data_IF_469003103904
#
_entry.id   IF_469003103904
#
_cell.length_a   1.000
_cell.length_b   1.000
_cell.length_c   1.000
_cell.angle_alpha   90.00
_cell.angle_beta   90.00
_cell.angle_gamma   90.00
#
_symmetry.space_group_name_H-M   'P 1'
#
loop_
_entity.id
_entity.type
_entity.pdbx_description
1 polymer ?
#
# COMPACT_ATOMS: atom_id res chain seq x y z
N UNK A 1 14.31 -9.17 -13.81
CA UNK A 1 13.18 -8.23 -12.80
C UNK A 1 13.36 -8.88 -11.52
N UNK A 2 13.12 -8.10 -10.78
CA UNK A 2 13.24 -8.33 -9.07
C UNK A 2 11.85 -9.17 -8.78
N UNK A 3 11.98 -9.42 -7.55
CA UNK A 3 10.32 -9.99 -7.02
C UNK A 3 9.47 -8.44 -6.58
N UNK A 4 9.81 -7.60 -6.16
CA UNK A 4 8.35 -6.37 -5.72
C UNK A 4 8.53 -6.18 -7.15
N UNK A 5 9.35 -5.83 -8.10
CA UNK A 5 8.79 -5.38 -9.44
C UNK A 5 8.09 -6.44 -10.43
N UNK A 6 7.92 -7.47 -9.97
CA UNK A 6 6.89 -8.55 -10.55
C UNK A 6 5.39 -8.30 -9.99
N UNK A 7 5.76 -8.03 -8.33
CA UNK A 7 4.16 -8.07 -7.94
C UNK A 7 3.22 -6.59 -8.42
N UNK A 8 4.64 -5.23 -7.94
CA UNK A 8 4.08 -4.48 -8.99
C UNK A 8 3.28 -4.52 -10.47
N UNK A 9 4.41 -5.00 -11.27
CA UNK A 9 3.38 -5.01 -12.37
C UNK A 9 2.28 -5.88 -12.43
N UNK A 10 1.74 -6.88 -11.74
CA UNK A 10 1.00 -7.89 -11.36
C UNK A 10 -0.54 -7.11 -10.74
N UNK A 11 0.24 -6.14 -9.41
CA UNK A 11 -1.04 -5.16 -8.84
C UNK A 11 -1.38 -4.43 -10.22
N UNK A 12 -0.85 -4.13 -10.80
CA UNK A 12 -0.97 -2.84 -12.14
C UNK A 12 -1.65 -3.53 -13.28
N UNK A 13 -2.05 -5.19 -13.42
CA UNK A 13 -2.56 -5.84 -13.85
C UNK A 13 -4.18 -5.63 -13.06
N UNK A 14 -4.61 -5.32 -12.15
CA UNK A 14 -5.64 -5.92 -10.59
C UNK A 14 -5.74 -3.98 -10.98
N UNK A 15 -5.45 -3.03 -11.76
CA UNK A 15 -6.09 -1.99 -10.93
C UNK A 15 -7.71 -1.96 -11.20
N UNK A 16 -7.86 -0.55 -10.17
CA UNK A 16 -9.14 -0.28 -9.25
C UNK A 16 -10.10 -0.38 -10.39
N UNK A 17 -9.12 0.95 -11.03
CA UNK A 17 -9.96 1.97 -12.59
C UNK A 17 -9.45 1.02 -13.44
N UNK A 18 -10.39 -0.09 -14.63
CA UNK A 18 -10.25 -0.72 -15.95
C UNK A 18 -9.17 -2.08 -15.72
N UNK A 19 -8.90 -2.84 -15.14
CA UNK A 19 -8.44 -4.10 -14.71
C UNK A 19 -8.57 -4.29 -15.75
N UNK A 20 -6.98 -4.81 -16.16
CA UNK A 20 -6.32 -5.65 -17.53
C UNK A 20 -6.80 -7.10 -17.11
N UNK A 21 -6.67 -7.60 -15.83
CA UNK A 21 -6.86 -8.69 -15.64
C UNK A 21 -7.46 -9.33 -14.35
N UNK A 22 -7.40 -10.24 -13.43
CA UNK A 22 -7.67 -10.81 -12.56
C UNK A 22 -7.15 -11.55 -11.93
N UNK A 23 -6.86 -12.11 -10.74
CA UNK A 23 -6.36 -12.35 -10.06
C UNK A 23 -6.56 -14.44 -10.33
N UNK A 24 -7.79 -14.64 -10.62
CA UNK A 24 -8.32 -16.04 -11.49
C UNK A 24 -7.48 -16.36 -12.52
N UNK A 25 -7.72 -14.93 -13.43
CA UNK A 25 -6.95 -15.34 -14.91
C UNK A 25 -5.82 -15.23 -14.94
N UNK A 26 -4.94 -14.94 -13.84
CA UNK A 26 -3.54 -14.71 -13.99
C UNK A 26 -3.40 -16.41 -13.49
N UNK A 27 -3.95 -16.78 -12.74
CA UNK A 27 -3.74 -18.38 -11.76
C UNK A 27 -4.20 -19.37 -13.51
N UNK A 28 -4.77 -19.10 -14.28
CA UNK A 28 -5.28 -19.98 -15.04
C UNK A 28 -4.27 -19.79 -15.92
N UNK A 29 -3.85 -18.59 -16.86
CA UNK A 29 -2.59 -18.60 -17.22
C UNK A 29 -1.17 -19.45 -16.82
N UNK A 30 -1.08 -19.29 -15.73
CA UNK A 30 -0.53 -20.15 -14.75
C UNK A 30 -0.27 -21.58 -14.73
N UNK A 31 -1.45 -21.81 -14.45
CA UNK A 31 -1.90 -23.83 -14.46
C UNK A 31 -1.69 -23.92 -15.93
N UNK A 32 -2.07 -23.18 -16.79
CA UNK A 32 -2.03 -23.50 -18.36
C UNK A 32 -0.65 -23.99 -19.02
N UNK A 33 0.38 -23.31 -17.79
CA UNK A 33 1.97 -22.61 -18.85
C UNK A 33 2.53 -23.45 -17.48
N UNK A 34 2.97 -24.76 -17.05
CA UNK A 34 3.52 -25.10 -16.20
C UNK A 34 5.24 -25.10 -16.51
N UNK A 35 5.75 -24.98 -17.33
CA UNK A 35 7.31 -24.97 -18.19
C UNK A 35 7.39 -24.21 -18.39
N UNK A 36 6.90 -22.75 -18.76
CA UNK A 36 7.11 -21.65 -19.06
C UNK A 36 8.36 -21.06 -18.41
N UNK A 37 9.55 -20.62 -18.76
CA UNK A 37 10.64 -19.84 -18.02
C UNK A 37 9.81 -19.00 -16.84
N UNK A 38 10.38 -18.86 -16.02
CA UNK A 38 9.67 -17.70 -14.98
C UNK A 38 8.62 -18.36 -14.41
N UNK A 39 7.66 -19.26 -14.29
CA UNK A 39 6.61 -19.73 -13.65
C UNK A 39 6.26 -20.07 -12.39
N UNK A 40 8.17 -20.07 -11.77
CA UNK A 40 8.24 -20.66 -10.83
C UNK A 40 7.98 -19.34 -9.42
N UNK A 41 8.59 -18.14 -10.17
CA UNK A 41 8.25 -16.74 -9.86
C UNK A 41 7.05 -16.63 -9.86
N UNK A 42 6.30 -16.59 -10.91
CA UNK A 42 5.01 -16.15 -11.39
C UNK A 42 3.88 -16.78 -9.82
N UNK A 43 4.13 -17.80 -9.44
CA UNK A 43 3.57 -18.82 -8.41
C UNK A 43 4.46 -18.54 -7.44
N UNK A 44 5.56 -17.96 -7.04
CA UNK A 44 5.64 -17.12 -5.36
C UNK A 44 5.05 -15.74 -5.40
N UNK A 45 4.98 -15.14 -6.46
CA UNK A 45 3.86 -13.69 -6.07
C UNK A 45 2.98 -13.58 -6.45
N UNK A 46 1.92 -14.41 -6.59
CA UNK A 46 0.67 -14.44 -7.18
C UNK A 46 -0.17 -14.30 -5.73
N UNK A 47 0.09 -14.99 -4.53
CA UNK A 47 -0.81 -14.64 -3.65
C UNK A 47 -0.22 -12.83 -2.75
N UNK A 48 1.03 -12.83 -2.97
CA UNK A 48 1.18 -11.53 -3.09
C UNK A 48 0.72 -10.29 -3.67
N UNK A 49 -0.49 -10.70 -4.77
CA UNK A 49 -0.75 -9.56 -5.59
C UNK A 49 -2.10 -8.89 -4.75
N UNK A 50 -2.33 -7.67 -5.36
CA UNK A 50 -3.47 -7.17 -4.44
C UNK A 50 -4.00 -5.97 -5.24
N UNK A 51 -5.38 -6.41 -5.21
CA UNK A 51 -6.44 -5.62 -6.42
C UNK A 51 -6.19 -4.03 -5.89
N UNK A 52 -6.67 -2.85 -6.93
CA UNK A 52 -6.60 -1.45 -6.78
C UNK A 52 -5.35 -1.04 -5.94
N UNK A 53 -4.49 -1.74 -6.19
CA UNK A 53 -3.17 -0.64 -6.29
C UNK A 53 -3.13 0.58 -6.80
N UNK A 54 -2.88 1.38 -6.77
CA UNK A 54 -2.71 2.49 -7.84
C UNK A 54 -1.58 2.51 -8.46
N UNK A 55 -0.12 2.46 -7.64
CA UNK A 55 1.24 2.79 -8.67
C UNK A 55 1.88 2.11 -7.79
N UNK A 56 2.90 1.44 -8.45
CA UNK A 56 4.28 0.65 -8.39
C UNK A 56 4.82 0.73 -7.03
N UNK A 57 4.87 2.24 -6.81
CA UNK A 57 5.20 2.41 -5.00
C UNK A 57 4.93 2.01 -4.33
N UNK A 58 3.17 2.13 -4.31
CA UNK A 58 2.61 1.54 -3.07
C UNK A 58 2.74 0.13 -3.04
N UNK A 59 2.58 -0.73 -4.56
CA UNK A 59 2.92 -2.21 -3.79
C UNK A 59 4.26 -2.39 -3.14
N UNK A 60 5.37 -1.32 -3.81
CA UNK A 60 6.82 -1.19 -3.15
C UNK A 60 7.22 -1.00 -1.63
N UNK A 61 5.99 -0.31 -1.20
CA UNK A 61 5.70 0.29 0.36
C UNK A 61 5.17 -0.71 0.69
N UNK A 62 3.96 -1.48 0.74
CA UNK A 62 3.44 -2.65 1.10
C UNK A 62 3.94 -3.83 1.38
N UNK A 63 5.16 -4.00 0.17
CA UNK A 63 5.71 -5.56 0.22
C UNK A 63 6.94 -4.72 1.30
N UNK A 64 7.86 -3.98 1.35
CA UNK A 64 8.61 -3.47 2.92
C UNK A 64 8.38 -3.53 3.39
N UNK A 65 6.89 -3.06 4.12
CA UNK A 65 6.21 -3.15 5.34
C UNK A 65 6.52 -4.82 5.86
N UNK A 66 5.50 -5.51 5.08
CA UNK A 66 5.27 -6.97 5.49
C UNK A 66 6.46 -7.82 5.69
N UNK A 67 7.91 -7.77 4.55
CA UNK A 67 8.61 -8.11 4.33
C UNK A 67 9.96 -7.61 5.88
N UNK A 68 9.73 -6.73 6.53
CA UNK A 68 9.94 -5.90 7.93
C UNK A 68 8.97 -6.95 9.09
N UNK A 69 7.61 -8.05 8.74
CA UNK A 69 7.70 -8.37 9.65
C UNK A 69 6.42 -7.60 10.48
N UNK A 70 6.14 -6.61 9.51
CA UNK A 70 4.94 -5.91 10.38
C UNK A 70 3.13 -6.60 9.39
N UNK A 71 2.39 -5.79 10.08
CA UNK A 71 1.30 -6.73 9.94
C UNK A 71 0.96 -6.20 8.20
N UNK A 72 0.12 -7.09 6.98
CA UNK A 72 0.10 -6.50 5.71
C UNK A 72 -0.90 -5.56 6.14
N UNK A 73 -0.83 -4.30 5.24
CA UNK A 73 -1.67 -3.10 5.61
C UNK A 73 -2.50 -3.15 4.29
N UNK A 74 -3.68 -2.85 4.77
CA UNK A 74 -4.85 -3.17 3.76
C UNK A 74 -4.56 -2.04 2.51
N UNK A 75 -4.82 -1.96 1.26
CA UNK A 75 -5.01 -1.09 0.05
C UNK A 75 -6.30 -0.44 -0.13
N UNK A 76 -5.83 0.93 -0.15
CA UNK A 76 -6.28 1.57 -1.18
C UNK A 76 -8.46 1.51 -0.67
N UNK A 77 -8.63 1.50 0.57
CA UNK A 77 -9.63 1.27 1.39
C UNK A 77 -10.47 2.57 1.53
N UNK A 78 -11.71 3.27 1.47
CA UNK A 78 -12.29 4.51 2.14
C UNK A 78 -11.93 4.63 3.55
N UNK A 79 -11.85 5.70 3.53
CA UNK A 79 -12.02 6.76 4.98
C UNK A 79 -13.61 7.13 5.34
N UNK A 80 -14.53 6.73 6.21
CA UNK A 80 -15.68 7.91 6.30
C UNK A 80 -15.76 8.01 7.94
N UNK A 81 -16.35 9.36 7.68
CA UNK A 81 -16.49 10.23 9.15
C UNK A 81 -17.54 9.15 9.94
N UNK A 82 -17.85 10.21 11.24
CA UNK A 82 -19.01 8.95 12.09
C UNK A 82 -20.40 8.95 11.41
N UNK A 83 -20.56 10.09 10.66
CA UNK A 83 -21.88 10.19 9.82
C UNK A 83 -22.32 9.72 8.71
N UNK A 84 -21.18 9.11 8.19
CA UNK A 84 -21.17 8.56 6.99
C UNK A 84 -20.42 9.26 5.63
N UNK A 85 -19.79 10.03 5.79
CA UNK A 85 -19.12 11.24 4.91
C UNK A 85 -17.39 10.37 4.37
N UNK A 86 -17.84 10.41 3.23
CA UNK A 86 -16.19 10.38 2.63
C UNK A 86 -15.00 11.28 3.01
N UNK A 87 -13.84 10.81 3.64
CA UNK A 87 -13.48 11.47 4.50
C UNK A 87 -11.69 11.56 3.21
N UNK A 88 -11.31 10.23 2.76
CA UNK A 88 -10.08 9.84 2.20
C UNK A 88 -10.11 8.43 1.92
N UNK A 89 -9.21 7.65 0.59
CA UNK A 89 -8.72 6.59 0.30
C UNK A 89 -7.39 6.57 0.42
N UNK A 90 -6.78 6.43 1.48
CA UNK A 90 -5.01 6.37 1.51
C UNK A 90 -4.65 5.25 0.87
N UNK A 91 -3.37 5.80 0.39
CA UNK A 91 -2.92 4.20 -0.87
C UNK A 91 -2.50 3.15 0.20
N UNK A 92 -2.34 3.19 1.55
CA UNK A 92 -2.23 2.05 2.31
C UNK A 92 -2.86 2.61 3.63
N UNK A 93 -3.86 1.48 4.78
CA UNK A 93 -3.83 2.03 6.08
C UNK A 93 -4.14 0.29 6.90
N UNK A 94 -3.45 0.89 8.15
CA UNK A 94 -4.39 0.05 9.54
C UNK A 94 -5.76 0.67 9.89
N UNK A 95 -6.93 -0.35 9.21
CA UNK A 95 -8.46 0.41 10.10
C UNK A 95 -8.12 0.46 11.80
N UNK A 96 -7.88 -0.80 12.04
CA UNK A 96 -8.39 -1.00 13.54
C UNK A 96 -6.90 -0.87 13.83
N UNK A 97 -6.01 0.34 13.68
CA UNK A 97 -5.06 0.71 14.25
C UNK A 97 -5.28 2.80 13.88
N UNK A 98 -6.17 3.49 13.32
CA UNK A 98 -6.12 4.17 12.86
C UNK A 98 -5.03 4.78 12.19
N UNK A 99 -4.38 4.30 11.52
CA UNK A 99 -2.91 4.23 10.78
C UNK A 99 -3.40 4.42 9.03
N UNK A 100 -2.88 5.52 8.56
CA UNK A 100 -3.02 5.79 7.68
C UNK A 100 -1.79 6.00 6.72
N UNK A 101 -1.27 5.96 5.74
CA UNK A 101 0.05 5.97 5.13
C UNK A 101 -0.03 5.87 3.63
N UNK A 102 0.81 7.41 3.20
CA UNK A 102 0.36 8.24 1.80
C UNK A 102 2.20 7.91 1.14
N UNK A 103 1.80 7.60 -0.03
CA UNK A 103 3.04 7.80 -1.01
C UNK A 103 3.41 8.62 -1.73
N UNK A 104 4.43 10.07 -1.25
CA UNK A 104 4.46 11.16 -1.99
C UNK A 104 5.77 10.80 -3.19
N UNK A 105 5.15 11.03 -4.27
CA UNK A 105 5.89 10.97 -5.60
C UNK A 105 6.55 12.58 -5.73
N UNK A 106 7.41 12.66 -6.55
CA UNK A 106 8.26 13.81 -6.63
C UNK A 106 7.22 14.73 -7.55
N UNK A 107 5.78 14.14 -7.94
CA UNK A 107 5.37 14.91 -9.37
C UNK A 107 3.84 15.97 -8.44
N UNK A 108 3.44 16.02 -7.10
CA UNK A 108 2.83 15.91 -6.53
C UNK A 108 2.42 17.91 -5.94
N UNK A 109 4.07 17.85 -5.89
CA UNK A 109 4.30 19.47 -5.17
C UNK A 109 4.02 20.96 -5.74
N UNK A 110 3.39 20.62 -7.15
CA UNK A 110 3.07 21.58 -7.69
C UNK A 110 2.12 22.94 -8.35
N UNK A 111 0.91 21.79 -7.25
CA UNK A 111 -0.43 22.35 -7.76
C UNK A 111 -0.76 22.79 -6.43
N UNK A 112 -0.48 24.30 -5.63
CA UNK A 112 -1.27 24.69 -4.56
C UNK A 112 -2.72 24.58 -4.52
N UNK A 113 -3.51 24.13 -5.13
CA UNK A 113 -4.83 24.01 -4.75
C UNK A 113 -5.26 22.30 -4.30
N UNK A 114 -4.55 21.46 -5.09
CA UNK A 114 -3.96 20.31 -4.41
C UNK A 114 -3.65 20.12 -3.35
N UNK A 115 -2.32 20.81 -3.15
CA UNK A 115 -1.70 20.79 -1.74
C UNK A 115 -2.77 21.24 -1.06
N UNK A 116 -3.71 22.52 -1.18
CA UNK A 116 -4.88 22.72 0.29
C UNK A 116 -5.56 21.93 0.21
N UNK A 117 -6.03 20.83 -0.54
CA UNK A 117 -7.28 19.63 -0.31
C UNK A 117 -6.46 18.92 0.49
N UNK A 118 -5.42 18.62 0.47
CA UNK A 118 -4.23 17.40 0.89
C UNK A 118 -4.24 17.32 2.84
N UNK A 119 -4.02 19.24 2.98
CA UNK A 119 -3.67 19.09 3.85
C UNK A 119 -5.31 19.55 4.82
N UNK A 120 -6.00 19.80 4.04
CA UNK A 120 -7.67 19.42 4.82
C UNK A 120 -7.95 18.32 5.35
N UNK A 121 -7.20 17.56 4.36
CA UNK A 121 -7.74 16.14 4.50
C UNK A 121 -7.10 14.84 5.34
N UNK A 122 -5.80 15.34 5.66
CA UNK A 122 -5.05 15.59 6.45
C UNK A 122 -5.76 15.58 7.84
N UNK A 123 -5.92 16.90 8.06
CA UNK A 123 -6.54 17.36 9.78
C UNK A 123 -7.68 16.55 9.63
N UNK A 124 -8.35 16.39 8.68
CA UNK A 124 -10.08 15.32 9.09
C UNK A 124 -9.32 14.28 9.36
N UNK A 125 -8.28 13.54 9.45
CA UNK A 125 -8.26 12.35 9.53
C UNK A 125 -7.52 12.30 10.63
N UNK A 126 -6.92 13.35 11.14
CA UNK A 126 -6.06 13.59 12.62
C UNK A 126 -7.42 13.91 13.48
N UNK A 127 -8.07 14.82 13.16
CA UNK A 127 -9.42 15.01 14.22
C UNK A 127 -10.18 13.57 14.19
N UNK A 128 -10.12 12.86 13.26
CA UNK A 128 -11.02 11.53 13.67
C UNK A 128 -9.74 10.33 14.28
N UNK A 129 -8.96 11.03 15.06
CA UNK A 129 -7.68 9.74 15.37
C UNK A 129 -6.88 9.18 14.80
N UNK A 130 -6.88 9.32 13.49
CA UNK A 130 -6.46 8.64 12.33
C UNK A 130 -4.53 9.53 12.52
N UNK A 131 -3.48 8.25 12.39
CA UNK A 131 -2.10 8.69 12.44
C UNK A 131 -1.76 9.01 11.24
N UNK A 132 -1.27 9.61 10.41
CA UNK A 132 -1.00 9.98 8.96
C UNK A 132 0.47 9.78 8.70
N UNK A 133 1.07 9.02 8.16
CA UNK A 133 2.23 8.54 7.85
C UNK A 133 2.41 8.94 6.31
N UNK A 134 3.59 9.54 5.77
CA UNK A 134 4.39 10.01 4.55
C UNK A 134 5.25 9.19 4.12
N UNK A 135 5.50 8.62 3.04
CA UNK A 135 6.65 7.83 2.81
C UNK A 135 7.21 8.60 1.19
N UNK A 136 8.38 9.15 0.79
CA UNK A 136 9.06 9.56 -0.34
C UNK A 136 9.84 8.68 -0.69
N UNK A 137 10.42 8.74 -2.04
CA UNK A 137 10.96 8.04 -2.68
C UNK A 137 12.57 7.20 -1.93
N UNK A 138 13.16 9.32 -1.26
CA UNK A 138 14.14 9.10 -0.65
C UNK A 138 14.33 7.87 0.57
N UNK A 139 13.08 7.78 1.53
CA UNK A 139 12.75 6.85 2.17
C UNK A 139 12.70 5.81 2.10
N UNK A 140 12.35 5.33 0.86
CA UNK A 140 11.90 3.98 0.42
C UNK A 140 13.89 3.57 -0.54
N UNK A 141 14.26 4.62 -0.64
CA UNK A 141 15.53 3.88 -1.28
C UNK A 141 16.70 3.90 -0.40
N UNK A 142 16.94 4.85 0.49
CA UNK A 142 18.19 5.07 1.13
C UNK A 142 17.88 5.45 2.78
N UNK A 143 16.41 5.68 3.23
CA UNK A 143 16.20 5.96 4.83
C UNK A 143 15.05 4.83 5.18
N UNK A 144 14.71 3.73 4.35
CA UNK A 144 13.86 2.42 4.83
C UNK A 144 13.81 2.15 6.16
N UNK A 145 15.35 1.85 7.22
CA UNK A 145 14.94 1.87 8.39
C UNK A 145 14.06 2.89 9.21
N UNK A 146 14.28 4.07 8.75
CA UNK A 146 13.61 5.16 9.80
C UNK A 146 11.98 5.19 9.05
N UNK A 147 11.79 4.72 8.13
CA UNK A 147 10.36 4.39 7.73
C UNK A 147 9.68 3.52 8.06
N UNK A 148 10.26 2.26 8.51
CA UNK A 148 9.82 1.39 8.85
C UNK A 148 9.88 1.46 10.37
N UNK A 149 10.58 2.15 11.39
CA UNK A 149 10.86 2.42 12.40
C UNK A 149 8.85 3.05 12.77
N UNK A 150 8.95 4.27 11.66
CA UNK A 150 7.22 4.89 11.98
C UNK A 150 6.52 4.41 11.60
N UNK A 151 6.31 3.56 11.17
CA UNK A 151 5.13 2.18 10.93
C UNK A 151 5.20 1.51 11.98
N UNK A 152 6.25 0.74 12.80
CA UNK A 152 6.08 0.32 13.71
C UNK A 152 5.96 0.89 15.21
N UNK A 153 6.44 2.02 15.39
CA UNK A 153 5.94 2.76 16.66
C UNK A 153 4.42 3.52 16.28
N UNK A 154 4.11 3.47 15.48
CA UNK A 154 2.61 3.95 15.29
C UNK A 154 1.87 2.89 15.43
N UNK A 155 2.02 1.51 15.22
CA UNK A 155 1.36 0.10 15.62
C UNK A 155 1.63 0.46 16.67
N UNK A 156 2.82 0.14 17.43
CA UNK A 156 2.84 -0.20 19.16
C UNK A 156 2.26 1.14 19.97
N UNK A 157 2.22 2.30 19.60
CA UNK A 157 1.42 3.34 19.87
C UNK A 157 -0.18 2.81 19.88
N UNK A 158 -0.40 2.23 19.08
CA UNK A 158 -2.52 1.97 18.72
C UNK A 158 -2.67 0.50 19.94
N UNK A 159 -1.69 -0.16 20.17
CA UNK A 159 -1.94 -1.39 21.36
C UNK A 159 -1.22 -2.63 20.36
N UNK A 160 -0.57 -2.50 19.29
CA UNK A 160 -0.02 -3.77 18.16
C UNK A 160 1.39 -4.41 19.14
N UNK A 161 1.06 -6.07 19.89
CA UNK A 161 2.08 -6.79 20.34
C UNK A 161 3.59 -7.09 19.62
N UNK A 162 3.11 -6.95 18.48
CA UNK A 162 3.87 -8.05 17.75
C UNK A 162 3.63 -8.99 16.84
N UNK A 163 4.23 -10.21 15.75
CA UNK A 163 3.39 -10.93 15.72
C UNK A 163 3.41 -12.50 16.68
N UNK A 164 2.06 -12.75 16.96
CA UNK A 164 1.73 -13.82 17.70
C UNK A 164 2.66 -15.13 17.99
N UNK A 165 3.51 -15.37 19.17
CA UNK A 165 4.72 -15.97 19.19
C UNK A 165 4.45 -17.59 18.75
#
# INVERSE_FOLDING_TARGET
MGRSSLVAAGDFLLARENPLSSIEAIQEVIDRRPKVKGIRMAREILPLLRVGVDSPQESRLRLKIVDAGLPEPAVTQPVFDEHGRYVSTPDLQYREYKIAMEYEGDHHRSDPVQWGKDIERDDRLRSMGWIVLRFSDVQMKSGWANAERKVRDALVSRGWRGPAS
#
